data_IF_436603506274
#
_entry.id   IF_436603506274
#
_cell.length_a   1.000
_cell.length_b   1.000
_cell.length_c   1.000
_cell.angle_alpha   90.00
_cell.angle_beta   90.00
_cell.angle_gamma   90.00
#
_symmetry.space_group_name_H-M   'P 1'
#
loop_
_entity.id
_entity.type
_entity.pdbx_description
1 polymer ?
#
# COMPACT_ATOMS: atom_id res chain seq x y z
N UNK A 1 48.18 -82.11 18.70
CA UNK A 1 47.42 -80.98 18.23
C UNK A 1 46.92 -80.29 19.01
N UNK A 2 47.31 -80.15 20.41
CA UNK A 2 46.76 -79.33 21.40
C UNK A 2 47.84 -78.07 22.24
N UNK A 3 49.34 -78.13 21.69
CA UNK A 3 50.24 -77.10 21.84
C UNK A 3 50.68 -76.37 21.61
N UNK A 4 50.54 -76.37 20.39
CA UNK A 4 50.63 -74.69 19.60
C UNK A 4 49.57 -73.66 19.54
N UNK A 5 48.40 -73.83 19.75
CA UNK A 5 47.45 -72.81 19.95
C UNK A 5 47.31 -72.44 21.15
N UNK A 6 47.69 -73.19 22.23
CA UNK A 6 47.99 -72.96 23.29
C UNK A 6 49.10 -72.14 23.72
N UNK A 7 50.25 -71.84 23.19
CA UNK A 7 51.16 -71.11 23.00
C UNK A 7 50.83 -69.90 22.30
N UNK A 8 50.35 -70.00 20.83
CA UNK A 8 49.85 -68.82 20.38
C UNK A 8 48.91 -67.56 21.31
N UNK A 9 47.93 -68.36 21.87
CA UNK A 9 46.79 -67.73 23.40
C UNK A 9 47.58 -67.41 24.10
N UNK A 10 48.70 -67.92 24.75
CA UNK A 10 49.36 -66.84 25.76
C UNK A 10 50.14 -66.11 25.20
N UNK A 11 50.86 -66.31 24.05
CA UNK A 11 51.81 -65.14 23.43
C UNK A 11 50.86 -63.87 23.34
N UNK A 12 49.90 -63.96 22.89
CA UNK A 12 48.44 -62.91 22.60
C UNK A 12 48.25 -62.31 23.91
N UNK A 13 48.47 -63.35 25.07
CA UNK A 13 47.41 -62.52 26.27
C UNK A 13 48.53 -62.01 26.94
N UNK A 14 49.94 -62.66 26.87
CA UNK A 14 51.25 -61.58 27.02
C UNK A 14 51.41 -60.42 26.40
N UNK A 15 51.08 -60.32 25.21
CA UNK A 15 51.22 -58.93 24.35
C UNK A 15 50.64 -57.69 25.06
N UNK A 16 49.20 -58.66 25.24
CA UNK A 16 48.11 -57.22 25.88
C UNK A 16 47.86 -56.97 27.43
N UNK A 17 48.87 -57.85 28.12
CA UNK A 17 49.56 -57.76 29.43
C UNK A 17 50.62 -56.56 29.60
N UNK A 18 51.63 -56.42 28.87
CA UNK A 18 52.67 -55.68 28.38
C UNK A 18 52.18 -54.41 28.24
N UNK A 19 51.05 -53.29 29.46
CA UNK A 19 50.87 -52.21 30.05
C UNK A 19 52.26 -51.19 29.70
N UNK A 20 53.49 -51.63 28.98
CA UNK A 20 54.85 -51.37 29.15
C UNK A 20 54.46 -50.05 27.88
N UNK A 21 53.96 -50.35 26.76
CA UNK A 21 53.80 -48.93 25.87
C UNK A 21 52.77 -47.58 25.82
N UNK A 22 51.55 -48.68 26.81
CA UNK A 22 50.99 -47.44 27.30
C UNK A 22 51.54 -46.62 28.60
N UNK A 23 51.91 -47.14 29.21
CA UNK A 23 52.87 -46.56 30.18
C UNK A 23 53.92 -45.98 29.43
N UNK A 24 54.42 -45.88 28.55
CA UNK A 24 56.11 -45.21 28.34
C UNK A 24 55.40 -44.19 27.23
N UNK A 25 54.25 -44.76 26.29
CA UNK A 25 52.99 -43.70 26.10
C UNK A 25 52.32 -42.11 26.86
N UNK A 26 52.44 -42.45 28.31
CA UNK A 26 52.04 -41.79 29.30
C UNK A 26 52.94 -41.25 29.81
N UNK A 27 54.30 -41.97 30.02
CA UNK A 27 55.58 -40.62 30.81
C UNK A 27 56.37 -40.25 29.46
N UNK A 28 55.76 -40.38 27.90
CA UNK A 28 55.87 -39.58 27.13
C UNK A 28 55.77 -38.02 26.71
N UNK A 29 54.39 -38.39 27.16
CA UNK A 29 53.46 -37.23 27.44
C UNK A 29 53.27 -36.85 28.10
N UNK A 30 53.50 -37.27 30.05
CA UNK A 30 53.64 -36.13 30.73
C UNK A 30 54.90 -35.78 30.69
N UNK A 31 56.38 -36.33 30.11
CA UNK A 31 57.74 -35.81 29.82
C UNK A 31 57.37 -34.46 28.74
N UNK A 32 56.47 -34.79 27.94
CA UNK A 32 56.63 -33.73 27.19
C UNK A 32 55.54 -32.32 27.38
N UNK A 33 54.64 -33.06 28.37
CA UNK A 33 54.03 -31.35 29.17
C UNK A 33 54.80 -30.49 30.21
N UNK A 34 55.72 -31.75 30.64
CA UNK A 34 56.31 -31.56 31.80
C UNK A 34 57.61 -30.24 31.58
N UNK A 35 57.92 -30.61 30.27
CA UNK A 35 59.08 -29.81 29.52
C UNK A 35 58.47 -28.32 28.89
N UNK A 36 56.69 -28.82 28.02
CA UNK A 36 56.57 -27.17 27.89
C UNK A 36 55.70 -26.73 29.14
N UNK A 37 55.34 -27.22 30.25
CA UNK A 37 55.04 -26.67 31.53
C UNK A 37 56.59 -25.85 31.80
N UNK A 38 57.61 -26.54 31.59
CA UNK A 38 59.02 -25.70 32.51
C UNK A 38 59.14 -24.28 32.38
N UNK A 39 59.13 -23.75 33.18
CA UNK A 39 59.31 -22.40 33.53
C UNK A 39 60.34 -21.64 32.40
N UNK A 40 61.21 -22.67 32.32
CA UNK A 40 62.62 -22.45 31.02
C UNK A 40 62.18 -22.72 29.70
N UNK A 41 60.89 -22.94 29.39
CA UNK A 41 60.53 -22.86 28.23
C UNK A 41 59.43 -21.84 27.98
N UNK A 42 58.74 -21.65 29.19
CA UNK A 42 57.83 -20.26 29.53
C UNK A 42 58.70 -19.15 28.81
N UNK A 43 59.78 -19.29 29.81
CA UNK A 43 60.95 -17.90 29.75
C UNK A 43 61.73 -17.81 28.01
N UNK A 44 61.64 -19.23 27.62
CA UNK A 44 61.82 -19.14 26.13
C UNK A 44 61.22 -18.67 25.28
N UNK A 45 59.85 -19.08 25.20
CA UNK A 45 58.72 -18.22 24.80
C UNK A 45 58.58 -17.17 24.85
N UNK A 46 58.87 -16.63 26.05
CA UNK A 46 58.86 -15.19 26.32
C UNK A 46 59.81 -14.34 26.02
N UNK A 47 61.38 -14.99 26.03
CA UNK A 47 61.81 -14.03 24.69
C UNK A 47 61.96 -14.29 23.85
N UNK A 48 61.65 -15.00 23.16
CA UNK A 48 61.05 -15.06 21.65
C UNK A 48 59.63 -13.90 21.47
N UNK A 49 58.64 -14.04 22.14
CA UNK A 49 57.85 -12.81 21.77
C UNK A 49 58.29 -11.59 22.57
N UNK A 50 59.04 -10.99 22.83
CA UNK A 50 59.39 -9.93 23.92
C UNK A 50 60.83 -9.57 22.43
N UNK A 51 61.27 -10.54 21.91
CA UNK A 51 62.24 -10.05 21.12
C UNK A 51 61.74 -9.26 19.42
N UNK A 52 60.47 -10.17 19.65
CA UNK A 52 59.47 -9.54 18.35
C UNK A 52 59.21 -10.03 17.32
N UNK A 53 60.79 -11.21 17.19
CA UNK A 53 61.11 -12.35 16.26
C UNK A 53 59.62 -13.03 15.68
N UNK A 54 59.09 -13.31 16.76
CA UNK A 54 57.55 -13.91 16.27
C UNK A 54 56.78 -12.85 15.86
N UNK A 55 56.76 -11.38 15.87
CA UNK A 55 55.72 -10.71 15.58
C UNK A 55 56.57 -10.47 13.61
N UNK A 56 57.83 -10.61 13.79
CA UNK A 56 58.14 -10.23 12.03
C UNK A 56 58.38 -11.91 11.69
N UNK A 57 58.28 -13.05 12.02
CA UNK A 57 57.36 -14.61 11.29
C UNK A 57 56.44 -13.95 10.71
N UNK A 58 55.64 -14.11 11.75
CA UNK A 58 54.00 -13.52 11.34
C UNK A 58 54.11 -12.96 10.43
N UNK A 59 54.18 -11.43 10.29
CA UNK A 59 53.91 -9.94 9.51
C UNK A 59 54.99 -10.63 8.18
N UNK A 60 55.83 -11.45 8.28
CA UNK A 60 56.20 -12.00 6.70
C UNK A 60 55.74 -13.07 6.27
N UNK A 61 55.14 -13.67 6.89
CA UNK A 61 54.03 -14.93 6.55
C UNK A 61 52.60 -15.20 6.12
N UNK A 62 52.24 -13.80 6.95
CA UNK A 62 50.68 -13.27 6.75
C UNK A 62 50.78 -12.70 5.22
N UNK A 63 50.07 -12.78 4.19
CA UNK A 63 49.81 -12.18 2.96
C UNK A 63 48.38 -11.51 3.06
N UNK A 64 48.16 -10.65 3.21
CA UNK A 64 46.73 -9.50 3.44
C UNK A 64 45.86 -10.09 2.25
N UNK A 65 45.96 -11.18 1.17
CA UNK A 65 44.92 -11.79 0.39
C UNK A 65 44.51 -13.08 0.81
N UNK A 66 45.53 -13.45 1.52
CA UNK A 66 44.70 -14.83 2.65
C UNK A 66 44.31 -14.09 3.89
N UNK A 67 44.28 -13.61 4.62
CA UNK A 67 43.18 -12.89 5.42
C UNK A 67 42.23 -12.34 4.83
N UNK A 68 42.22 -11.49 3.85
CA UNK A 68 40.73 -10.97 3.32
C UNK A 68 39.85 -12.46 2.98
N UNK A 69 40.57 -13.84 2.46
CA UNK A 69 40.08 -15.01 1.83
C UNK A 69 39.78 -15.80 2.84
N UNK A 70 40.67 -15.53 4.16
CA UNK A 70 39.91 -16.68 5.41
C UNK A 70 38.64 -15.88 6.10
N UNK A 71 39.22 -14.37 6.11
CA UNK A 71 37.57 -13.62 6.64
C UNK A 71 36.52 -13.15 6.01
N UNK A 72 36.94 -13.61 4.37
CA UNK A 72 35.93 -13.87 3.70
C UNK A 72 34.99 -15.27 4.03
N UNK A 73 35.97 -16.42 3.89
CA UNK A 73 35.59 -17.80 3.87
C UNK A 73 34.36 -17.97 5.66
N UNK A 74 35.30 -16.97 6.77
CA UNK A 74 34.69 -17.26 7.76
C UNK A 74 32.96 -16.66 7.96
N UNK A 75 33.25 -15.70 7.40
CA UNK A 75 31.45 -14.75 6.61
C UNK A 75 30.53 -15.76 5.92
N UNK A 76 31.23 -16.15 5.11
CA UNK A 76 30.83 -16.79 4.27
C UNK A 76 30.21 -18.46 4.80
N UNK A 77 30.88 -18.70 6.16
CA UNK A 77 31.12 -20.43 6.66
C UNK A 77 29.50 -20.36 7.44
N UNK A 78 29.23 -21.96 7.23
CA UNK A 78 28.11 -22.36 7.84
C UNK A 78 28.14 -21.67 9.62
N UNK A 79 28.84 -21.39 10.31
CA UNK A 79 29.44 -21.21 11.27
C UNK A 79 28.37 -19.42 11.62
N UNK A 80 29.10 -18.98 11.05
CA UNK A 80 28.21 -17.44 10.60
C UNK A 80 27.19 -17.14 10.39
N UNK A 81 26.68 -18.32 9.43
CA UNK A 81 25.36 -18.23 9.20
C UNK A 81 24.17 -18.45 10.71
N UNK A 82 24.76 -19.73 11.50
CA UNK A 82 24.51 -20.12 12.73
C UNK A 82 24.42 -18.96 14.09
N UNK A 83 25.46 -18.11 13.54
CA UNK A 83 25.67 -16.89 14.51
C UNK A 83 25.04 -15.56 14.61
N UNK A 84 24.04 -15.40 13.11
CA UNK A 84 23.79 -14.47 12.59
C UNK A 84 22.66 -14.65 13.33
N UNK A 85 22.09 -15.91 12.88
CA UNK A 85 20.37 -16.14 13.07
C UNK A 85 20.55 -16.14 14.65
N UNK A 86 21.57 -16.58 15.55
CA UNK A 86 21.30 -16.78 16.83
C UNK A 86 21.18 -14.99 17.14
N UNK A 87 22.54 -14.46 16.65
CA UNK A 87 22.10 -12.51 17.21
C UNK A 87 20.82 -12.02 16.72
N UNK A 88 20.38 -12.32 15.53
CA UNK A 88 18.81 -11.97 15.16
C UNK A 88 17.76 -12.47 15.60
N UNK A 89 17.67 -13.75 16.17
CA UNK A 89 16.76 -14.21 17.21
C UNK A 89 16.90 -13.59 18.53
N UNK A 90 18.14 -12.98 19.08
CA UNK A 90 18.36 -12.56 20.22
C UNK A 90 17.63 -11.39 21.12
N UNK A 91 17.25 -11.52 22.05
CA UNK A 91 16.60 -9.95 22.60
C UNK A 91 17.21 -8.64 22.17
N UNK A 92 18.40 -8.48 22.50
CA UNK A 92 19.13 -7.18 22.09
C UNK A 92 18.81 -7.10 20.73
N UNK A 93 19.09 -7.66 19.78
CA UNK A 93 18.68 -7.39 18.76
C UNK A 93 17.61 -6.76 18.10
N UNK A 94 16.24 -7.62 18.54
CA UNK A 94 14.93 -6.98 18.57
C UNK A 94 14.95 -5.84 19.34
N UNK A 95 15.38 -5.41 21.01
CA UNK A 95 15.79 -3.88 21.15
C UNK A 95 16.24 -3.15 19.95
N UNK A 96 16.98 -3.72 19.61
CA UNK A 96 17.57 -2.44 18.67
C UNK A 96 16.82 -1.91 17.37
N UNK A 97 16.09 -3.18 16.86
CA UNK A 97 15.19 -3.27 16.00
C UNK A 97 13.78 -2.19 16.37
N UNK A 98 13.60 -2.20 17.65
CA UNK A 98 12.00 -1.62 17.85
C UNK A 98 12.92 -0.32 18.01
N UNK A 99 13.88 0.01 18.55
CA UNK A 99 14.28 1.37 18.99
C UNK A 99 14.88 2.30 17.93
N UNK A 100 14.88 1.55 16.82
CA UNK A 100 15.00 2.33 15.40
C UNK A 100 14.06 2.27 14.69
N UNK A 101 12.75 1.26 14.79
CA UNK A 101 11.63 1.47 14.25
C UNK A 101 10.77 2.99 15.66
N UNK A 102 10.69 2.60 16.61
CA UNK A 102 10.96 3.98 17.11
C UNK A 102 11.23 5.52 17.14
N UNK A 103 12.62 5.62 16.46
CA UNK A 103 13.45 6.98 16.10
C UNK A 103 12.52 7.79 15.57
N UNK A 104 12.10 9.08 16.16
CA UNK A 104 11.09 9.73 15.84
C UNK A 104 11.89 10.25 14.51
N UNK A 105 12.97 10.32 14.03
CA UNK A 105 13.58 10.58 12.39
C UNK A 105 13.00 9.31 11.22
N UNK A 106 12.68 8.18 11.76
CA UNK A 106 12.60 7.39 11.22
C UNK A 106 11.09 7.33 10.36
N UNK A 107 10.60 7.32 11.48
CA UNK A 107 8.83 7.39 11.63
C UNK A 107 8.46 8.65 10.33
N UNK A 108 9.39 9.84 11.02
CA UNK A 108 9.42 11.29 10.11
C UNK A 108 9.90 10.56 8.60
N UNK A 109 10.97 10.47 8.16
CA UNK A 109 10.87 10.07 7.30
C UNK A 109 10.53 8.76 6.57
N UNK A 110 9.62 7.58 6.57
CA UNK A 110 9.01 7.48 6.42
C UNK A 110 7.37 7.79 6.10
N UNK A 111 7.30 8.63 7.14
CA UNK A 111 5.90 9.82 6.82
C UNK A 111 5.96 10.16 5.35
N UNK A 112 7.36 11.27 5.36
CA UNK A 112 7.54 12.02 4.51
C UNK A 112 7.75 11.11 2.81
N UNK A 113 8.50 10.33 3.27
CA UNK A 113 8.59 9.20 2.18
C UNK A 113 6.65 8.63 1.62
N UNK A 114 6.02 8.63 2.15
CA UNK A 114 4.87 7.97 2.19
C UNK A 114 4.18 8.82 1.29
N UNK A 115 3.88 10.11 2.02
CA UNK A 115 3.31 11.20 1.57
C UNK A 115 3.40 11.87 -0.24
N UNK A 116 4.87 11.59 -0.10
CA UNK A 116 5.49 11.90 -1.79
C UNK A 116 5.00 10.65 -2.47
N UNK A 117 5.23 9.68 -2.65
CA UNK A 117 5.02 8.59 -3.34
C UNK A 117 3.11 8.82 -3.93
N UNK A 118 2.27 8.52 -2.87
CA UNK A 118 0.70 8.82 -2.97
C UNK A 118 0.45 10.19 -3.66
N UNK A 119 1.26 11.13 -3.54
CA UNK A 119 1.02 12.25 -4.33
C UNK A 119 1.75 12.40 -5.72
N UNK A 120 2.99 11.69 -6.42
CA UNK A 120 2.62 11.30 -6.99
C UNK A 120 2.01 10.54 -8.14
N UNK A 121 1.32 9.32 -7.05
CA UNK A 121 0.52 9.07 -7.79
C UNK A 121 -1.09 9.35 -8.35
N UNK A 122 -1.34 10.29 -7.34
CA UNK A 122 -2.53 11.10 -7.81
C UNK A 122 -2.81 12.28 -8.72
N UNK A 123 -1.62 12.86 -8.93
CA UNK A 123 -0.92 13.78 -10.04
C UNK A 123 -0.94 12.68 -11.45
N UNK A 124 -0.37 11.15 -11.56
CA UNK A 124 -0.04 10.79 -12.29
C UNK A 124 -1.47 10.07 -12.78
N UNK A 125 -2.15 9.77 -12.02
CA UNK A 125 -3.39 8.77 -12.45
C UNK A 125 -4.59 9.80 -13.28
N UNK A 126 -4.60 11.25 -12.21
CA UNK A 126 -5.43 12.14 -13.01
C UNK A 126 -5.28 12.36 -14.16
N UNK A 127 -3.97 12.93 -14.40
CA UNK A 127 -3.36 13.58 -15.82
C UNK A 127 -3.74 12.28 -16.66
N UNK A 128 -3.64 11.23 -16.48
CA UNK A 128 -3.76 9.51 -17.44
C UNK A 128 -5.36 9.72 -17.28
N UNK A 129 -6.40 9.93 -16.75
CA UNK A 129 -7.72 9.61 -16.92
C UNK A 129 -8.18 10.96 -17.92
N UNK A 130 -7.83 11.88 -17.73
CA UNK A 130 -7.97 13.22 -18.27
C UNK A 130 -7.53 13.05 -19.17
N UNK A 131 -6.29 12.80 -20.13
CA UNK A 131 -5.89 12.28 -21.21
C UNK A 131 -7.11 11.32 -21.99
N UNK A 132 -7.14 10.17 -21.39
CA UNK A 132 -8.16 9.25 -21.89
C UNK A 132 -9.69 9.51 -21.75
N UNK A 133 -10.39 10.82 -21.38
CA UNK A 133 -11.45 11.58 -21.36
C UNK A 133 -11.13 11.60 -23.33
N UNK A 134 -10.14 12.63 -22.90
CA UNK A 134 -10.55 13.38 -24.12
C UNK A 134 -10.12 12.89 -25.40
N UNK A 135 -9.29 11.97 -25.33
CA UNK A 135 -8.99 10.55 -26.68
C UNK A 135 -10.61 9.93 -26.99
N UNK A 136 -11.40 9.48 -25.97
CA UNK A 136 -12.40 8.71 -25.89
C UNK A 136 -13.38 9.54 -26.63
N UNK A 137 -13.49 10.81 -25.87
CA UNK A 137 -14.24 12.07 -26.22
C UNK A 137 -14.11 12.48 -27.86
N UNK A 138 -13.27 12.48 -28.36
CA UNK A 138 -12.67 13.17 -29.52
C UNK A 138 -12.80 11.48 -30.85
N UNK A 139 -12.74 10.08 -30.20
CA UNK A 139 -13.04 9.04 -30.79
C UNK A 139 -14.62 9.09 -31.16
N UNK A 140 -15.20 9.06 -30.25
CA UNK A 140 -16.59 9.24 -30.75
C UNK A 140 -17.15 10.54 -31.38
N UNK A 141 -16.94 11.66 -31.27
CA UNK A 141 -17.35 12.40 -31.43
C UNK A 141 -16.65 12.62 -33.42
N UNK A 142 -15.62 12.20 -33.48
CA UNK A 142 -15.54 11.98 -34.97
C UNK A 142 -15.96 10.65 -35.50
N UNK A 143 -16.43 9.47 -34.61
CA UNK A 143 -17.77 8.38 -35.10
C UNK A 143 -18.79 9.16 -35.44
N UNK A 144 -19.62 9.74 -34.29
CA UNK A 144 -20.92 10.31 -34.33
C UNK A 144 -20.92 11.73 -35.30
N UNK A 145 -19.77 12.32 -35.70
CA UNK A 145 -20.09 13.68 -36.59
C UNK A 145 -21.00 14.79 -35.65
N UNK A 146 -20.49 14.71 -34.31
CA UNK A 146 -21.16 15.31 -33.39
C UNK A 146 -20.59 16.73 -33.11
N UNK A 147 -21.29 17.94 -33.31
CA UNK A 147 -20.32 18.85 -33.48
C UNK A 147 -19.75 19.44 -32.12
N UNK A 148 -18.28 19.84 -31.95
CA UNK A 148 -17.69 20.32 -30.41
C UNK A 148 -18.72 21.14 -30.20
N UNK A 149 -19.19 21.23 -28.97
CA UNK A 149 -19.91 22.43 -28.53
C UNK A 149 -19.19 23.53 -27.96
N UNK A 150 -18.86 24.47 -27.89
CA UNK A 150 -18.35 25.83 -27.82
C UNK A 150 -18.05 26.09 -26.48
N UNK A 151 -18.14 25.60 -25.12
CA UNK A 151 -18.06 25.75 -23.79
C UNK A 151 -17.68 25.01 -23.29
N UNK A 152 -16.20 25.72 -22.92
CA UNK A 152 -14.99 24.69 -22.20
C UNK A 152 -15.97 24.03 -20.69
N UNK A 153 -16.57 22.69 -21.23
CA UNK A 153 -16.55 21.70 -20.45
C UNK A 153 -15.84 21.65 -19.20
N UNK A 154 -15.59 22.42 -18.35
CA UNK A 154 -14.83 22.14 -16.85
C UNK A 154 -15.44 20.51 -16.13
N UNK A 155 -15.77 19.43 -17.06
CA UNK A 155 -17.04 18.70 -16.60
C UNK A 155 -15.78 17.35 -16.49
N UNK A 156 -15.71 16.50 -15.81
CA UNK A 156 -15.50 15.16 -15.82
C UNK A 156 -15.99 14.41 -16.76
N UNK A 157 -14.99 13.45 -17.35
CA UNK A 157 -15.51 12.19 -18.37
C UNK A 157 -15.54 10.91 -17.98
N UNK A 158 -16.26 10.02 -18.78
CA UNK A 158 -16.48 8.76 -18.49
C UNK A 158 -15.23 8.18 -17.47
N UNK A 159 -13.96 8.35 -17.82
CA UNK A 159 -12.49 7.36 -17.50
C UNK A 159 -12.69 8.40 -16.56
N UNK A 160 -12.50 9.55 -15.74
CA UNK A 160 -12.05 10.22 -14.70
C UNK A 160 -13.40 9.65 -13.86
N UNK A 161 -14.72 9.66 -14.02
CA UNK A 161 -15.25 9.01 -13.05
C UNK A 161 -15.32 7.88 -12.80
N UNK A 162 -15.49 6.71 -13.76
CA UNK A 162 -15.51 5.43 -13.87
C UNK A 162 -14.02 5.25 -12.86
N UNK A 163 -12.76 5.63 -13.03
CA UNK A 163 -11.92 5.14 -11.90
C UNK A 163 -12.23 5.78 -10.05
N UNK A 164 -13.41 7.09 -10.50
CA UNK A 164 -13.72 7.26 -8.81
C UNK A 164 -14.16 6.66 -8.55
N UNK A 165 -15.22 5.65 -9.32
CA UNK A 165 -15.93 5.18 -8.80
C UNK A 165 -15.66 3.72 -7.92
N UNK A 166 -14.45 3.19 -8.96
CA UNK A 166 -13.50 1.77 -8.80
C UNK A 166 -13.13 2.45 -7.71
N UNK A 167 -12.75 3.89 -6.79
CA UNK A 167 -11.72 3.45 -5.79
C UNK A 167 -12.96 3.75 -4.75
N UNK A 168 -13.90 4.06 -5.11
CA UNK A 168 -15.17 4.24 -3.99
C UNK A 168 -15.58 2.82 -3.81
N UNK A 169 -16.07 1.91 -4.36
CA UNK A 169 -16.13 0.36 -4.65
C UNK A 169 -14.93 -0.26 -3.73
N UNK A 170 -14.05 -0.15 -4.09
CA UNK A 170 -12.66 -0.58 -3.53
C UNK A 170 -12.50 -0.42 -2.14
N UNK A 171 -12.84 1.24 -1.94
CA UNK A 171 -13.11 1.29 0.33
C UNK A 171 -14.30 0.73 0.18
N UNK A 172 -14.83 0.60 -0.62
CA UNK A 172 -16.16 0.01 0.36
C UNK A 172 -16.20 -1.37 0.93
N UNK A 173 -15.66 -2.11 -0.17
CA UNK A 173 -15.73 -3.45 -0.31
C UNK A 173 -14.60 -3.68 0.83
N UNK A 174 -13.11 -3.34 1.06
CA UNK A 174 -12.45 -3.47 2.15
C UNK A 174 -13.27 -3.37 3.55
N UNK A 175 -13.70 -2.46 3.33
CA UNK A 175 -14.14 -1.73 4.68
C UNK A 175 -15.51 -2.96 5.12
N UNK A 176 -16.27 -2.83 4.31
CA UNK A 176 -17.33 -4.65 4.66
C UNK A 176 -16.49 -5.85 5.04
N UNK A 177 -14.87 -5.74 4.21
CA UNK A 177 -14.34 -7.27 4.33
C UNK A 177 -13.48 -7.14 5.73
N UNK A 178 -13.27 -5.94 5.97
CA UNK A 178 -12.79 -5.63 7.59
C UNK A 178 -13.87 -6.22 8.96
N UNK A 179 -14.85 -5.36 8.51
CA UNK A 179 -15.62 -5.59 9.43
C UNK A 179 -16.59 -6.36 9.53
N UNK A 180 -16.78 -7.01 8.40
CA UNK A 180 -17.61 -8.21 8.53
C UNK A 180 -16.55 -9.87 8.92
N UNK A 181 -15.55 -9.57 8.60
CA UNK A 181 -14.03 -10.47 9.54
C UNK A 181 -14.08 -9.80 10.85
N UNK A 182 -14.28 -9.48 11.28
CA UNK A 182 -14.18 -9.26 12.51
C UNK A 182 -15.12 -9.15 13.60
N UNK A 183 -16.50 -8.87 12.92
CA UNK A 183 -17.83 -9.84 13.32
C UNK A 183 -17.59 -10.78 13.74
N UNK A 184 -17.16 -11.72 12.26
CA UNK A 184 -17.25 -13.20 12.25
C UNK A 184 -16.40 -13.92 13.73
N UNK A 185 -14.98 -13.03 13.95
CA UNK A 185 -14.34 -13.64 14.79
C UNK A 185 -14.70 -13.60 16.23
N UNK A 186 -15.31 -12.67 16.42
CA UNK A 186 -15.57 -12.44 17.96
C UNK A 186 -17.56 -13.27 18.00
N UNK A 187 -18.20 -13.60 16.76
CA UNK A 187 -19.07 -14.37 16.67
C UNK A 187 -18.70 -16.22 16.95
N UNK A 188 -17.58 -16.25 16.36
CA UNK A 188 -16.75 -17.86 16.27
C UNK A 188 -16.21 -17.91 17.70
N UNK A 189 -15.74 -17.17 18.39
CA UNK A 189 -15.27 -16.90 19.57
C UNK A 189 -16.42 -16.98 20.64
N UNK A 190 -17.34 -16.49 20.44
CA UNK A 190 -18.70 -16.19 21.72
C UNK A 190 -19.61 -17.88 21.65
N UNK A 191 -19.50 -18.36 20.51
CA UNK A 191 -20.46 -19.49 20.02
C UNK A 191 -19.72 -20.89 19.75
N UNK A 192 -18.70 -20.82 19.41
CA UNK A 192 -17.49 -21.92 19.17
C UNK A 192 -18.27 -22.86 17.99
N UNK A 193 -19.20 -22.51 17.11
CA UNK A 193 -19.84 -23.34 16.24
C UNK A 193 -19.69 -22.98 14.52
N UNK A 194 -19.00 -23.63 13.69
CA UNK A 194 -19.15 -23.19 12.33
C UNK A 194 -20.05 -23.96 12.07
N UNK A 195 -21.46 -23.41 11.82
CA UNK A 195 -22.67 -23.34 11.03
C UNK A 195 -22.21 -22.66 9.52
N UNK A 196 -22.66 -23.33 8.46
CA UNK A 196 -22.20 -22.97 7.37
C UNK A 196 -23.51 -21.78 7.13
N UNK A 197 -23.07 -20.03 6.51
CA UNK A 197 -23.64 -19.18 6.45
C UNK A 197 -24.92 -19.38 5.27
N UNK A 198 -26.32 -19.40 5.51
CA UNK A 198 -27.02 -20.00 4.33
C UNK A 198 -27.12 -18.97 3.18
N UNK A 199 -27.62 -19.23 2.10
CA UNK A 199 -28.37 -18.96 0.65
C UNK A 199 -28.58 -17.78 1.38
N UNK A 200 -29.81 -17.59 1.59
CA UNK A 200 -30.48 -16.63 2.37
C UNK A 200 -30.34 -15.44 3.15
N UNK A 201 -29.23 -16.31 3.97
CA UNK A 201 -28.20 -15.08 5.04
C UNK A 201 -27.29 -14.34 4.11
N UNK A 202 -26.73 -14.95 2.90
CA UNK A 202 -25.75 -14.53 2.50
C UNK A 202 -26.25 -13.28 1.36
N UNK A 203 -28.15 -13.56 0.54
CA UNK A 203 -28.75 -12.70 0.25
C UNK A 203 -28.71 -11.30 0.76
N UNK A 204 -29.71 -11.57 2.15
CA UNK A 204 -29.62 -10.80 3.25
C UNK A 204 -28.83 -9.73 3.51
N UNK A 205 -27.53 -10.62 4.03
CA UNK A 205 -26.14 -9.60 4.24
C UNK A 205 -25.81 -8.74 2.49
N UNK A 206 -25.97 -9.23 1.41
CA UNK A 206 -25.51 -8.60 0.49
C UNK A 206 -26.24 -7.45 0.39
N UNK A 207 -27.56 -7.86 0.61
CA UNK A 207 -29.02 -6.69 0.19
C UNK A 207 -28.51 -5.38 1.22
N UNK A 208 -28.45 -5.83 2.42
CA UNK A 208 -28.20 -4.64 3.50
C UNK A 208 -26.79 -3.81 3.39
N UNK A 209 -25.97 -4.83 2.73
CA UNK A 209 -24.71 -4.24 2.33
C UNK A 209 -24.75 -2.94 1.31
N UNK A 210 -25.18 -3.52 0.08
CA UNK A 210 -25.62 -2.45 -0.77
C UNK A 210 -26.79 -1.36 -0.41
N UNK A 211 -27.87 -1.69 0.47
CA UNK A 211 -28.00 -0.30 0.95
C UNK A 211 -27.52 0.31 2.01
N UNK A 212 -26.66 -0.02 2.56
CA UNK A 212 -25.70 0.46 3.54
C UNK A 212 -24.89 1.43 2.75
N UNK A 213 -24.25 1.25 1.67
CA UNK A 213 -23.88 1.19 0.55
C UNK A 213 -24.09 2.69 0.03
N UNK A 214 -25.60 2.41 -0.65
CA UNK A 214 -26.06 2.82 -1.11
C UNK A 214 -26.75 4.68 -0.32
N UNK A 215 -26.93 4.46 0.94
CA UNK A 215 -26.89 5.59 2.02
C UNK A 215 -25.46 5.81 2.55
N UNK A 216 -24.81 5.67 2.23
CA UNK A 216 -23.10 6.24 2.21
C UNK A 216 -22.86 7.17 1.28
N UNK A 217 -23.33 6.94 -0.06
CA UNK A 217 -23.33 7.55 -1.40
C UNK A 217 -24.00 8.98 -1.08
N UNK A 218 -25.30 8.67 -0.60
CA UNK A 218 -26.65 9.76 -0.53
C UNK A 218 -25.98 10.73 0.30
N UNK A 219 -25.38 10.06 1.99
CA UNK A 219 -25.20 10.99 2.88
C UNK A 219 -23.20 12.04 1.96
N UNK A 220 -22.82 11.18 1.53
CA UNK A 220 -21.76 12.25 1.16
C UNK A 220 -21.77 12.96 0.18
N UNK A 221 -22.83 12.58 -0.96
CA UNK A 221 -23.02 13.72 -1.89
C UNK A 221 -24.19 14.81 -1.01
N UNK A 222 -24.43 14.55 0.03
CA UNK A 222 -25.38 15.28 0.29
C UNK A 222 -24.80 16.67 1.61
N UNK A 223 -23.71 15.77 2.40
CA UNK A 223 -23.18 16.29 3.02
C UNK A 223 -21.89 17.25 2.21
N UNK A 224 -21.17 16.58 1.74
CA UNK A 224 -19.76 16.62 0.91
C UNK A 224 -19.68 16.81 -0.24
N UNK A 225 -20.61 16.61 -1.32
CA UNK A 225 -21.07 16.89 -2.56
C UNK A 225 -19.75 15.96 -3.47
N UNK A 226 -19.26 14.88 -2.64
CA UNK A 226 -17.76 14.41 -2.94
C UNK A 226 -17.73 12.98 -2.46
N UNK A 227 -17.52 12.05 -2.95
CA UNK A 227 -16.86 10.67 -2.55
C UNK A 227 -15.64 10.67 -2.22
N UNK A 228 -14.89 9.72 -1.96
CA UNK A 228 -13.36 9.70 -1.40
C UNK A 228 -12.90 9.69 -2.55
N UNK A 229 -13.28 8.44 -3.76
CA UNK A 229 -12.61 8.66 -5.05
C UNK A 229 -12.64 9.74 -5.52
N UNK A 230 -13.84 10.59 -5.87
CA UNK A 230 -14.39 12.12 -6.18
C UNK A 230 -12.95 12.66 -5.86
N UNK A 231 -12.74 12.82 -4.34
CA UNK A 231 -11.68 14.16 -3.72
C UNK A 231 -10.04 13.18 -4.26
N UNK A 232 -10.18 12.32 -4.31
CA UNK A 232 -8.78 11.71 -4.81
C UNK A 232 -8.72 11.88 -6.39
N UNK A 233 -9.95 11.72 -7.10
CA UNK A 233 -9.38 12.39 -8.34
C UNK A 233 -9.71 14.21 -8.84
N UNK A 234 -9.93 14.45 -8.16
CA UNK A 234 -9.87 15.90 -7.79
C UNK A 234 -11.22 16.48 -8.74
N UNK A 235 -12.39 15.36 -8.56
CA UNK A 235 -13.71 15.87 -9.27
C UNK A 235 -15.11 16.16 -7.70
N UNK A 236 -16.03 16.97 -8.21
CA UNK A 236 -16.85 17.56 -7.56
C UNK A 236 -18.59 17.36 -8.16
N UNK A 237 -19.25 16.57 -7.34
CA UNK A 237 -20.70 17.45 -7.77
C UNK A 237 -21.20 18.93 -7.86
N UNK A 238 -21.41 19.64 -8.56
CA UNK A 238 -22.12 20.51 -8.27
C UNK A 238 -23.59 20.66 -8.63
N UNK A 239 -24.30 21.68 -8.71
CA UNK A 239 -25.95 21.86 -8.76
C UNK A 239 -25.52 23.72 -9.07
N UNK A 240 -26.40 24.36 -10.43
CA UNK A 240 -26.08 25.42 -11.12
C UNK A 240 -25.02 26.17 -10.29
N UNK A 241 -23.71 25.71 -9.76
CA UNK A 241 -22.86 26.57 -9.41
C UNK A 241 -21.95 26.72 -7.86
N UNK A 242 -23.36 25.82 -7.62
CA UNK A 242 -23.09 25.19 -5.99
C UNK A 242 -22.65 24.43 -5.69
N UNK A 243 -21.91 24.22 -4.99
CA UNK A 243 -21.53 22.74 -3.93
C UNK A 243 -22.65 22.15 -3.54
N UNK A 244 -23.38 22.71 -2.55
CA UNK A 244 -24.76 21.90 -1.98
C UNK A 244 -25.51 21.31 -3.38
N UNK A 245 -25.64 20.10 -2.91
CA UNK A 245 -26.57 18.90 -3.72
C UNK A 245 -28.08 19.02 -2.87
N UNK A 246 -27.86 19.07 -1.44
CA UNK A 246 -28.83 18.83 -1.17
C UNK A 246 -29.48 16.94 -1.37
N UNK A 247 -30.20 16.47 -0.13
CA UNK A 247 -30.54 15.05 -0.19
C UNK A 247 -31.41 14.67 -1.43
N UNK A 248 -32.65 15.50 -1.96
CA UNK A 248 -33.44 15.21 -2.65
C UNK A 248 -32.71 14.95 -3.57
N UNK A 249 -31.89 15.67 -4.83
CA UNK A 249 -31.13 15.52 -5.75
C UNK A 249 -29.89 14.23 -5.09
N UNK A 250 -29.36 14.09 -4.39
CA UNK A 250 -28.66 13.08 -3.99
C UNK A 250 -29.35 11.57 -3.40
N UNK A 251 -30.56 11.76 -3.81
CA UNK A 251 -31.61 10.54 -3.31
C UNK A 251 -31.81 10.12 -4.62
N UNK A 252 -32.15 11.12 -5.63
CA UNK A 252 -32.81 10.95 -6.83
C UNK A 252 -31.53 10.34 -7.78
N UNK A 253 -30.25 10.84 -7.43
CA UNK A 253 -28.98 10.44 -8.50
C UNK A 253 -28.81 8.69 -7.90
N UNK A 254 -29.19 8.26 -6.72
CA UNK A 254 -28.78 7.09 -6.25
C UNK A 254 -29.49 6.17 -7.22
N UNK A 255 -31.12 6.47 -7.20
CA UNK A 255 -32.26 5.76 -7.67
C UNK A 255 -31.72 5.79 -9.09
N UNK A 256 -31.82 6.92 -9.51
CA UNK A 256 -30.66 6.74 -11.25
C UNK A 256 -30.06 5.63 -11.65
N UNK A 257 -28.79 5.06 -10.81
CA UNK A 257 -27.74 4.49 -11.16
C UNK A 257 -28.47 3.39 -11.61
N UNK A 258 -29.33 2.48 -11.22
CA UNK A 258 -29.78 1.30 -11.36
C UNK A 258 -30.60 1.07 -12.67
N UNK A 259 -31.26 2.57 -13.17
CA UNK A 259 -31.58 2.96 -14.03
C UNK A 259 -30.70 3.34 -15.84
N UNK A 260 -29.66 3.88 -15.30
CA UNK A 260 -28.14 4.03 -16.56
C UNK A 260 -27.88 2.91 -16.16
N UNK A 261 -27.81 1.72 -15.68
CA UNK A 261 -26.82 0.16 -15.97
C UNK A 261 -27.69 -0.49 -16.46
N UNK A 262 -28.93 -1.01 -16.15
CA UNK A 262 -30.19 -1.88 -16.33
C UNK A 262 -29.73 -2.24 -18.38
N UNK A 263 -29.84 -0.94 -19.14
CA UNK A 263 -29.63 -0.77 -20.31
C UNK A 263 -28.04 -1.16 -21.05
N UNK A 264 -27.40 -1.77 -20.72
CA UNK A 264 -26.30 -2.30 -20.59
C UNK A 264 -25.13 -1.15 -20.40
N UNK A 265 -25.65 -0.18 -19.59
CA UNK A 265 -24.84 0.60 -18.89
C UNK A 265 -24.95 2.17 -20.08
N UNK A 266 -25.82 2.30 -20.93
CA UNK A 266 -26.08 3.30 -22.28
C UNK A 266 -26.45 4.71 -20.99
N UNK A 267 -26.91 4.41 -20.00
CA UNK A 267 -26.86 5.97 -18.99
C UNK A 267 -25.58 6.14 -18.83
N UNK A 268 -24.72 5.50 -18.81
CA UNK A 268 -22.82 6.32 -18.20
C UNK A 268 -22.33 6.77 -19.54
N UNK A 269 -22.63 5.70 -20.56
CA UNK A 269 -21.91 5.81 -22.27
C UNK A 269 -22.59 7.14 -22.39
N UNK A 270 -23.93 7.56 -22.21
CA UNK A 270 -24.08 8.65 -22.88
C UNK A 270 -23.76 10.32 -22.22
N UNK A 271 -22.63 10.34 -21.86
CA UNK A 271 -21.67 10.86 -21.18
C UNK A 271 -20.88 11.24 -22.63
N UNK A 272 -20.42 10.54 -23.31
CA UNK A 272 -19.91 10.44 -24.74
C UNK A 272 -20.47 11.49 -25.83
N UNK A 273 -21.54 11.08 -25.73
CA UNK A 273 -21.98 11.76 -26.85
C UNK A 273 -23.18 13.24 -26.19
N UNK A 274 -23.16 13.16 -25.29
CA UNK A 274 -23.62 14.53 -24.56
C UNK A 274 -22.74 15.91 -24.77
N UNK A 275 -23.40 16.90 -25.15
CA UNK A 275 -21.92 17.98 -25.45
C UNK A 275 -21.56 18.59 -23.96
N UNK A 276 -22.29 18.23 -22.92
CA UNK A 276 -22.27 18.86 -21.84
C UNK A 276 -21.67 17.55 -20.56
N UNK A 277 -21.48 16.20 -21.15
CA UNK A 277 -20.28 15.23 -20.45
C UNK A 277 -21.59 14.88 -19.18
N UNK A 278 -22.98 14.79 -19.79
CA UNK A 278 -23.90 14.77 -18.60
C UNK A 278 -24.42 12.99 -19.18
N UNK A 279 -24.26 12.04 -17.86
CA UNK A 279 -24.79 11.01 -17.52
C UNK A 279 -26.32 10.82 -17.58
N UNK A 280 -26.72 10.43 -17.60
CA UNK A 280 -28.52 9.99 -17.27
C UNK A 280 -28.62 10.40 -15.66
N UNK A 281 -27.86 9.60 -14.91
CA UNK A 281 -27.54 10.06 -13.42
C UNK A 281 -27.39 11.78 -13.35
N UNK A 282 -27.05 12.18 -14.23
CA UNK A 282 -26.67 13.52 -14.30
C UNK A 282 -27.79 14.86 -14.38
N UNK A 283 -28.60 13.59 -15.94
CA UNK A 283 -29.82 14.56 -16.04
C UNK A 283 -30.97 14.39 -15.35
N UNK A 284 -31.12 13.15 -14.36
CA UNK A 284 -32.45 13.16 -13.92
C UNK A 284 -32.27 13.68 -12.17
N UNK A 285 -30.78 13.92 -11.87
CA UNK A 285 -30.52 14.80 -10.77
C UNK A 285 -30.27 16.31 -10.77
N UNK A 286 -30.27 16.73 -11.74
CA UNK A 286 -30.14 17.83 -12.40
C UNK A 286 -28.62 18.10 -11.37
N UNK A 287 -27.95 17.76 -12.10
CA UNK A 287 -26.54 17.45 -11.32
C UNK A 287 -25.57 17.92 -12.12
N UNK A 288 -24.44 18.65 -12.33
CA UNK A 288 -23.13 18.09 -13.06
C UNK A 288 -21.77 17.74 -12.22
N UNK A 289 -20.85 17.29 -12.70
CA UNK A 289 -19.48 16.75 -12.09
C UNK A 289 -18.62 17.48 -12.77
N UNK A 290 -17.13 18.04 -12.19
CA UNK A 290 -16.70 18.77 -12.71
C UNK A 290 -15.57 18.62 -12.07
N UNK A 291 -14.30 19.00 -13.16
CA UNK A 291 -12.71 19.05 -11.91
C UNK A 291 -12.54 20.57 -11.27
N UNK A 292 -12.11 19.75 -10.17
CA UNK A 292 -11.89 20.68 -8.71
C UNK A 292 -10.99 20.38 -8.54
N UNK A 293 -9.37 20.46 -8.97
CA UNK A 293 -8.26 19.57 -8.35
C UNK A 293 -8.04 20.22 -6.81
N UNK A 294 -8.46 21.23 -6.74
CA UNK A 294 -8.16 21.95 -5.25
C UNK A 294 -8.85 20.95 -4.00
N UNK A 295 -9.50 20.34 -5.15
CA UNK A 295 -10.53 19.32 -3.77
C UNK A 295 -9.59 18.43 -3.20
N UNK A 296 -8.53 17.63 -3.92
CA UNK A 296 -7.83 16.39 -4.30
C UNK A 296 -6.68 16.75 -3.27
N UNK A 297 -6.91 15.93 -2.39
CA UNK A 297 -5.43 15.84 -0.96
C UNK A 297 -3.89 16.01 -1.47
N UNK A 298 -3.86 15.23 -2.81
CA UNK A 298 -2.45 16.03 -3.45
C UNK A 298 -2.06 16.93 -4.14
N UNK A 299 -3.24 17.12 -4.34
CA UNK A 299 -2.68 18.74 -4.70
C UNK A 299 -2.59 19.97 -4.60
N UNK A 300 -1.73 20.80 -4.70
CA UNK A 300 -1.19 22.00 -4.10
C UNK A 300 -1.88 23.58 -4.66
N UNK A 301 -2.68 22.82 -5.85
CA UNK A 301 -3.94 24.26 -5.66
C UNK A 301 -4.38 24.37 -4.72
N UNK A 302 -4.56 25.34 -4.40
CA UNK A 302 -5.17 26.45 -3.11
C UNK A 302 -6.92 26.78 -3.97
N UNK A 303 -8.10 25.94 -3.25
CA UNK A 303 -8.82 26.74 -3.95
C UNK A 303 -9.14 28.52 -4.30
N UNK A 304 -9.34 28.93 -5.31
CA UNK A 304 -9.53 29.97 -5.28
C UNK A 304 -11.19 30.71 -4.92
N UNK A 305 -10.77 30.79 -3.54
CA UNK A 305 -12.25 31.09 -3.17
C UNK A 305 -12.75 32.17 -3.48
N UNK A 306 -13.01 32.61 -4.57
CA UNK A 306 -13.34 34.25 -5.44
C UNK A 306 -13.23 33.63 -6.94
N UNK A 307 -14.91 33.74 -7.21
CA UNK A 307 -15.77 33.63 -8.47
C UNK A 307 -16.99 33.42 -7.97
N UNK A 308 -18.05 34.05 -7.90
CA UNK A 308 -19.12 34.37 -8.26
C UNK A 308 -18.86 34.20 -9.84
N UNK A 309 -19.62 32.93 -10.28
CA UNK A 309 -20.54 33.24 -11.72
C UNK A 309 -20.40 34.72 -12.40
N UNK A 310 -19.92 34.95 -12.94
CA UNK A 310 -19.70 36.54 -13.42
C UNK A 310 -21.34 35.96 -14.42
N UNK A 311 -22.21 36.97 -13.27
CA UNK A 311 -24.02 36.59 -14.12
C UNK A 311 -23.42 36.85 -15.57
N UNK A 312 -23.69 35.66 -16.55
CA UNK A 312 -23.79 35.86 -18.08
C UNK A 312 -24.34 37.38 -18.31
N UNK A 313 -23.86 38.03 -18.75
CA UNK A 313 -24.46 39.94 -19.22
C UNK A 313 -25.72 39.93 -19.57
N UNK A 314 -26.45 40.28 -18.87
CA UNK A 314 -27.91 39.80 -18.79
C UNK A 314 -28.51 39.64 -20.11
N UNK A 315 -29.42 38.47 -20.66
CA UNK A 315 -30.14 38.47 -21.77
C UNK A 315 -31.02 39.85 -21.30
N UNK A 316 -31.02 40.56 -22.25
CA UNK A 316 -31.21 42.05 -22.78
C UNK A 316 -32.79 41.60 -22.60
N UNK A 317 -33.67 42.08 -21.37
CA UNK A 317 -34.82 41.98 -21.41
C UNK A 317 -35.65 42.80 -22.40
N UNK A 318 -36.19 42.23 -23.29
CA UNK A 318 -36.95 42.96 -24.29
C UNK A 318 -38.06 44.06 -23.64
N UNK A 319 -37.89 45.19 -24.43
CA UNK A 319 -39.00 46.11 -23.29
C UNK A 319 -39.75 45.64 -23.80
N UNK A 320 -40.82 45.60 -22.13
CA UNK A 320 -42.53 45.46 -22.37
C UNK A 320 -42.99 46.83 -22.83
N UNK A 321 -43.57 46.26 -23.99
CA UNK A 321 -44.39 47.54 -24.53
C UNK A 321 -45.25 48.11 -23.15
N UNK A 322 -44.97 49.31 -23.04
CA UNK A 322 -46.43 49.91 -21.81
C UNK A 322 -47.49 49.73 -22.35
N UNK A 323 -48.48 49.44 -22.24
CA UNK A 323 -49.99 49.47 -22.34
C UNK A 323 -50.17 50.63 -21.32
N UNK A 324 -50.16 51.80 -22.12
CA UNK A 324 -51.02 52.87 -21.54
C UNK A 324 -52.43 53.10 -21.30
N UNK A 325 -52.88 52.61 -20.18
CA UNK A 325 -54.28 53.31 -20.10
C UNK A 325 -54.40 54.67 -19.45
N UNK A 326 -55.38 55.46 -19.69
CA UNK A 326 -55.44 56.71 -18.73
C UNK A 326 -55.96 57.91 -19.89
N UNK A 327 -57.17 57.95 -20.34
CA UNK A 327 -58.74 57.51 -19.27
C UNK A 327 -59.63 59.01 -19.67
N UNK A 328 -60.42 58.83 -19.36
CA UNK A 328 -61.46 59.80 -19.63
C UNK A 328 -62.92 60.03 -20.54
N UNK A 329 -64.09 59.37 -20.25
CA UNK A 329 -65.31 59.42 -21.38
C UNK A 329 -66.34 60.00 -21.31
N UNK A 330 -67.36 59.26 -22.21
CA UNK A 330 -68.79 60.01 -22.55
C UNK A 330 -69.04 61.11 -23.41
N UNK A 331 -70.19 61.16 -23.64
CA UNK A 331 -71.24 60.84 -24.73
C UNK A 331 -71.70 61.83 -25.92
N UNK A 332 -73.55 61.51 -26.19
CA UNK A 332 -73.43 60.76 -27.39
C UNK A 332 -73.53 60.92 -28.87
#
# INVERSE_FOLDING_TARGET
MSTDAERASMAARLAGATGLERAVAGAVEEAIVRTVESDAVIQAIERIVEDGRLQQAIQRSIDPEMIEDAVRKAIESEVSDRVWIEILASDKAQMLVERVAEAPEVRAAIAQQGFGLVSDIGRQVNRITEALDDVLERIVHRIFRLGSAEQETNQAGLVTRGVAFAIDVALYLGFISIVSGLLSSVFTALRGGEDGVSHVAIAGLTTVGLLLGGTTFVILWTLVGQTPGMRFLGIRLQHDGSDEIGFKRSLLRALSFPLALLPAGLGFLWILVSPRRHSWLDSIAHTEVIYDEASAPWSTKTREWGGRPEKAPGRAERPRRSRRSGGGPEPP
#
